data_IF_251497466004
#
_entry.id   IF_251497466004
#
_cell.length_a   1.000
_cell.length_b   1.000
_cell.length_c   1.000
_cell.angle_alpha   90.00
_cell.angle_beta   90.00
_cell.angle_gamma   90.00
#
_symmetry.space_group_name_H-M   'P 1'
#
loop_
_entity.id
_entity.type
_entity.pdbx_description
1 polymer ?
#
# COMPACT_ATOMS: atom_id res chain seq x y z
N UNK A 1 -11.10 13.99 21.47
CA UNK A 1 -9.89 13.98 21.19
C UNK A 1 -8.66 13.02 20.38
N UNK A 2 -8.80 13.85 19.30
CA UNK A 2 -8.77 12.73 18.00
C UNK A 2 -6.77 13.05 18.36
N UNK A 3 -6.23 12.05 18.01
CA UNK A 3 -4.25 11.69 17.78
C UNK A 3 -4.63 12.20 16.82
N UNK A 4 -3.75 13.13 16.21
CA UNK A 4 -3.40 13.67 15.05
C UNK A 4 -2.63 12.21 14.30
N UNK A 5 -2.37 12.20 12.60
CA UNK A 5 -1.72 10.56 12.20
C UNK A 5 -0.30 11.37 12.06
N UNK A 6 0.20 10.12 12.80
CA UNK A 6 1.54 10.52 13.32
C UNK A 6 2.92 10.66 11.70
N UNK A 7 3.25 11.39 11.80
CA UNK A 7 4.33 11.99 10.96
C UNK A 7 5.41 10.86 10.43
N UNK A 8 5.23 10.18 9.41
CA UNK A 8 6.24 9.49 9.05
C UNK A 8 7.65 9.86 9.23
N UNK A 9 8.30 9.04 9.80
CA UNK A 9 9.56 9.70 10.31
C UNK A 9 10.59 9.74 8.77
N UNK A 10 11.44 11.19 8.70
CA UNK A 10 11.60 11.37 7.68
C UNK A 10 12.72 10.72 6.52
N UNK A 11 13.67 10.09 8.13
CA UNK A 11 14.24 8.82 7.18
C UNK A 11 13.98 7.70 6.54
N UNK A 12 13.04 7.32 6.95
CA UNK A 12 11.73 6.36 6.08
C UNK A 12 11.53 6.82 4.83
N UNK A 13 10.67 8.20 5.09
CA UNK A 13 10.49 8.75 3.74
C UNK A 13 11.59 8.83 2.77
N UNK A 14 12.64 9.35 3.17
CA UNK A 14 13.74 9.48 2.16
C UNK A 14 14.32 7.88 1.83
N UNK A 15 14.32 6.42 2.28
CA UNK A 15 14.82 5.34 1.93
C UNK A 15 13.63 4.57 0.78
N UNK A 16 12.33 5.27 0.76
CA UNK A 16 11.17 5.24 -0.07
C UNK A 16 11.20 5.63 -1.10
N UNK A 17 11.57 6.78 -0.77
CA UNK A 17 11.68 7.69 -2.04
C UNK A 17 13.12 7.63 -2.96
N UNK A 18 13.88 6.74 -2.90
CA UNK A 18 15.35 6.18 -3.43
C UNK A 18 15.08 4.79 -3.87
N UNK A 19 14.16 4.13 -3.34
CA UNK A 19 13.68 2.86 -3.88
C UNK A 19 13.03 3.39 -5.06
N UNK A 20 11.65 4.27 -5.15
CA UNK A 20 10.81 4.62 -5.75
C UNK A 20 11.35 5.41 -7.04
N UNK A 21 12.38 5.63 -6.79
CA UNK A 21 13.15 6.73 -8.07
C UNK A 21 13.99 5.45 -8.78
N UNK A 22 14.43 4.77 -7.93
CA UNK A 22 15.26 3.77 -9.06
C UNK A 22 14.32 2.96 -9.85
N UNK A 23 13.74 2.15 -9.56
CA UNK A 23 11.95 1.97 -9.92
C UNK A 23 11.70 2.76 -11.28
N UNK A 24 11.03 3.75 -11.08
CA UNK A 24 10.71 4.87 -11.92
C UNK A 24 11.98 5.47 -13.02
N UNK A 25 12.61 5.34 -12.92
CA UNK A 25 14.09 5.77 -13.78
C UNK A 25 14.51 4.05 -14.61
N UNK A 26 14.24 3.01 -13.99
CA UNK A 26 14.49 1.75 -14.52
C UNK A 26 14.32 1.80 -16.45
N UNK A 27 15.02 1.90 -17.39
CA UNK A 27 14.52 2.81 -18.67
C UNK A 27 14.73 1.76 -19.85
N UNK A 28 14.22 0.68 -19.85
CA UNK A 28 14.00 -0.12 -21.13
C UNK A 28 13.67 0.81 -22.23
N UNK A 29 13.50 1.72 -22.57
CA UNK A 29 13.05 2.74 -23.70
C UNK A 29 13.58 4.04 -23.80
N UNK A 30 14.22 4.00 -24.95
CA UNK A 30 14.91 5.47 -25.18
C UNK A 30 14.52 6.44 -25.83
N UNK A 31 13.05 7.09 -25.88
CA UNK A 31 12.91 7.81 -26.73
C UNK A 31 12.07 8.97 -25.75
N UNK A 32 12.21 9.70 -26.18
CA UNK A 32 11.34 11.27 -24.86
C UNK A 32 11.64 11.80 -23.84
N UNK A 33 13.06 12.37 -24.05
CA UNK A 33 13.42 13.05 -22.97
C UNK A 33 12.53 14.10 -22.11
N UNK A 34 11.51 14.66 -22.67
CA UNK A 34 10.08 15.60 -22.03
C UNK A 34 9.37 15.02 -21.77
N UNK A 35 8.83 13.83 -22.29
CA UNK A 35 7.66 13.71 -21.83
C UNK A 35 7.85 12.30 -20.75
N UNK A 36 9.57 12.19 -20.49
CA UNK A 36 10.05 11.41 -19.42
C UNK A 36 10.19 11.90 -18.06
N UNK A 37 9.99 13.46 -17.99
CA UNK A 37 10.30 14.04 -16.50
C UNK A 37 8.51 13.87 -16.38
N UNK A 38 8.12 14.30 -16.91
CA UNK A 38 6.08 13.74 -16.68
C UNK A 38 6.00 12.48 -16.18
N UNK A 39 6.65 11.42 -16.96
CA UNK A 39 6.39 10.20 -16.58
C UNK A 39 6.73 9.75 -15.28
N UNK A 40 8.29 10.08 -15.11
CA UNK A 40 8.81 9.83 -13.88
C UNK A 40 7.83 10.48 -12.72
N UNK A 41 8.00 11.50 -12.73
CA UNK A 41 6.77 12.28 -11.77
C UNK A 41 5.51 11.49 -11.37
N UNK A 42 4.52 11.36 -12.60
CA UNK A 42 3.36 10.39 -12.42
C UNK A 42 3.75 8.96 -12.11
N UNK A 43 4.76 8.25 -13.01
CA UNK A 43 5.14 6.99 -12.04
C UNK A 43 5.44 6.86 -10.55
N UNK A 44 6.42 8.23 -10.05
CA UNK A 44 6.96 8.09 -8.80
C UNK A 44 5.44 8.37 -7.57
N UNK A 45 4.70 9.33 -8.11
CA UNK A 45 3.27 9.22 -7.93
C UNK A 45 2.66 7.88 -7.52
N UNK A 46 2.32 7.20 -8.52
CA UNK A 46 1.85 6.27 -8.78
C UNK A 46 2.68 5.00 -7.63
N UNK A 47 4.16 4.88 -7.66
CA UNK A 47 4.77 4.23 -6.78
C UNK A 47 4.39 4.20 -5.04
N UNK A 48 4.60 5.93 -4.81
CA UNK A 48 3.83 6.38 -3.36
C UNK A 48 2.43 5.71 -3.07
N UNK A 49 1.44 5.62 -4.38
CA UNK A 49 0.08 5.27 -3.65
C UNK A 49 0.19 3.87 -3.70
N UNK A 50 0.46 3.10 -4.49
CA UNK A 50 0.89 1.72 -4.64
C UNK A 50 1.71 1.12 -3.21
N UNK A 51 2.42 1.74 -2.51
CA UNK A 51 3.25 1.43 -1.40
C UNK A 51 2.00 1.47 -0.60
N UNK A 52 1.11 2.99 -0.33
CA UNK A 52 0.26 3.01 0.77
C UNK A 52 -0.88 1.92 0.34
N UNK A 53 -1.35 1.89 -0.67
CA UNK A 53 -2.62 0.92 -1.21
C UNK A 53 -1.75 -0.65 0.09
N UNK A 54 -0.75 -1.05 -0.66
CA UNK A 54 0.29 -2.28 -0.05
C UNK A 54 -0.31 -2.18 1.78
N UNK A 55 0.32 -1.32 2.04
CA UNK A 55 0.64 -1.05 3.23
C UNK A 55 -1.08 -1.19 4.42
N UNK A 56 -1.83 -1.03 3.74
CA UNK A 56 -3.53 -1.15 4.14
C UNK A 56 -4.39 -2.46 3.64
N UNK A 57 -3.33 -2.75 2.71
CA UNK A 57 -3.93 -4.35 2.09
C UNK A 57 -3.31 -5.15 2.88
N UNK A 58 -1.97 -5.34 3.46
CA UNK A 58 -1.54 -5.94 4.82
C UNK A 58 -2.29 -6.07 5.66
N UNK A 59 -2.42 -4.83 6.33
CA UNK A 59 -3.04 -4.46 7.22
C UNK A 59 -4.65 -5.30 7.76
N UNK A 60 -5.06 -5.28 7.23
CA UNK A 60 -6.91 -5.72 6.71
C UNK A 60 -6.90 -7.17 6.10
N UNK A 61 -5.38 -7.59 5.35
CA UNK A 61 -4.80 -9.06 5.05
C UNK A 61 -4.78 -9.83 6.79
N UNK A 62 -4.11 -9.16 7.36
CA UNK A 62 -3.59 -9.72 8.71
C UNK A 62 -4.71 -10.15 9.64
N UNK A 63 -5.56 -8.76 9.42
CA UNK A 63 -6.70 -8.59 10.29
C UNK A 63 -6.86 -9.62 10.25
N UNK A 64 -7.77 -9.79 8.84
CA UNK A 64 -8.67 -11.18 8.35
C UNK A 64 -7.92 -12.53 8.51
N UNK A 65 -6.62 -12.43 8.80
CA UNK A 65 -6.00 -14.01 9.02
C UNK A 65 -6.51 -14.10 10.61
N UNK A 66 -6.81 -13.03 11.64
CA UNK A 66 -6.79 -13.20 12.86
C UNK A 66 -8.03 -13.36 13.09
N UNK A 67 -8.99 -13.71 12.21
CA UNK A 67 -10.27 -13.80 12.56
C UNK A 67 -10.58 -15.27 13.00
N UNK A 68 -10.13 -16.80 12.82
CA UNK A 68 -9.75 -17.70 13.02
C UNK A 68 -10.83 -18.11 12.36
N UNK A 69 -11.62 -17.91 11.02
CA UNK A 69 -12.72 -18.18 10.21
C UNK A 69 -11.35 -18.93 9.02
N UNK A 70 -12.18 -20.00 8.78
CA UNK A 70 -11.65 -20.29 7.36
C UNK A 70 -11.85 -19.65 5.78
N UNK A 71 -10.70 -19.10 5.15
CA UNK A 71 -11.48 -18.72 4.02
C UNK A 71 -12.39 -19.54 3.47
N UNK A 72 -12.64 -18.51 2.48
CA UNK A 72 -13.57 -19.42 1.13
C UNK A 72 -12.86 -20.87 0.82
N UNK A 73 -13.99 -21.35 0.00
CA UNK A 73 -13.81 -22.97 -0.47
C UNK A 73 -12.83 -22.81 -1.68
N UNK A 74 -13.13 -21.56 -1.88
CA UNK A 74 -12.70 -21.23 -3.54
C UNK A 74 -11.25 -20.51 -3.46
N UNK A 75 -11.08 -19.93 -2.00
CA UNK A 75 -9.86 -19.27 -1.86
C UNK A 75 -8.77 -19.08 -2.51
N UNK A 76 -9.52 -17.93 -3.80
CA UNK A 76 -8.62 -17.44 -4.49
C UNK A 76 -7.42 -16.56 -4.74
N UNK A 77 -7.30 -15.51 -3.23
CA UNK A 77 -6.36 -15.07 -2.90
C UNK A 77 -5.07 -16.18 -2.19
N UNK A 78 -5.54 -17.14 -1.86
CA UNK A 78 -4.51 -18.34 -1.07
C UNK A 78 -4.64 -17.96 0.46
N UNK A 79 -5.30 -17.61 0.62
CA UNK A 79 -5.27 -17.15 2.53
C UNK A 79 -5.27 -18.00 3.04
N UNK A 80 -5.58 -19.60 2.70
CA UNK A 80 -5.28 -20.69 3.61
C UNK A 80 -3.91 -21.58 3.83
N UNK A 81 -3.14 -21.08 2.74
CA UNK A 81 -1.51 -20.34 3.09
C UNK A 81 -1.02 -19.13 3.90
N UNK A 82 -2.08 -18.48 4.23
CA UNK A 82 -1.33 -16.93 4.48
C UNK A 82 -0.55 -17.30 5.91
N UNK A 83 0.29 -16.53 5.95
CA UNK A 83 1.00 -16.48 7.01
C UNK A 83 0.86 -15.47 8.41
N UNK A 84 0.34 -15.90 9.46
CA UNK A 84 -0.05 -14.64 10.39
C UNK A 84 1.25 -13.81 11.07
N UNK A 85 1.33 -12.59 10.97
CA UNK A 85 2.68 -12.03 11.56
C UNK A 85 2.53 -12.28 12.98
N UNK A 86 3.65 -12.33 13.67
CA UNK A 86 3.50 -12.21 15.09
C UNK A 86 2.98 -11.17 15.74
N UNK A 87 2.98 -9.96 15.23
CA UNK A 87 2.41 -8.59 16.14
C UNK A 87 0.95 -8.20 15.27
N UNK A 88 0.47 -9.09 14.09
CA UNK A 88 -0.57 -8.71 13.07
C UNK A 88 -1.72 -7.84 14.30
N UNK A 89 -2.10 -6.60 13.77
CA UNK A 89 -3.13 -5.61 14.66
C UNK A 89 -4.60 -6.26 14.75
N UNK A 90 -5.22 -6.04 15.74
CA UNK A 90 -6.66 -6.41 16.11
C UNK A 90 -7.69 -6.34 15.02
N UNK A 91 -8.64 -6.68 14.84
CA UNK A 91 -9.87 -6.35 13.57
C UNK A 91 -10.19 -5.15 14.14
N UNK A 92 -10.58 -4.99 15.26
CA UNK A 92 -11.25 -3.84 15.58
C UNK A 92 -10.51 -2.35 15.78
N UNK A 93 -9.40 -2.74 15.34
CA UNK A 93 -8.54 -1.78 15.26
C UNK A 93 -8.20 -1.27 13.86
N UNK A 94 -8.15 -2.60 13.15
CA UNK A 94 -7.66 -2.28 11.84
C UNK A 94 -9.10 -1.74 10.86
N UNK A 95 -10.09 -2.73 11.15
CA UNK A 95 -11.15 -2.19 9.83
C UNK A 95 -12.36 -1.78 10.62
N UNK A 96 -11.89 -0.09 10.70
CA UNK A 96 -12.18 1.32 10.82
C UNK A 96 -13.08 1.98 9.75
N UNK A 97 -13.94 2.51 10.31
CA UNK A 97 -14.63 3.42 8.75
C UNK A 97 -13.73 4.41 8.32
N UNK A 98 -12.26 4.45 9.04
CA UNK A 98 -11.43 5.40 8.65
C UNK A 98 -10.41 4.59 7.26
N UNK A 99 -10.09 3.50 7.55
CA UNK A 99 -9.24 2.64 6.81
C UNK A 99 -10.49 2.47 5.47
N UNK A 100 -11.33 1.88 6.14
CA UNK A 100 -12.15 2.00 4.61
C UNK A 100 -12.52 2.86 3.93
N UNK A 101 -12.19 4.32 4.21
CA UNK A 101 -12.57 5.67 3.72
C UNK A 101 -10.98 6.08 2.96
N UNK A 102 -9.87 5.60 3.74
CA UNK A 102 -8.54 5.81 3.57
C UNK A 102 -8.53 5.19 1.90
N UNK A 103 -9.00 3.83 2.35
CA UNK A 103 -8.61 2.76 1.02
C UNK A 103 -9.40 2.94 -0.32
N UNK A 104 -10.72 3.67 0.03
CA UNK A 104 -11.83 3.99 -1.09
C UNK A 104 -11.09 5.32 -2.00
N UNK A 105 -10.38 6.56 -1.30
CA UNK A 105 -9.77 7.72 -1.44
C UNK A 105 -8.63 7.10 -2.56
N UNK A 106 -7.65 6.43 -1.95
CA UNK A 106 -7.02 5.70 -2.71
C UNK A 106 -6.62 5.09 -3.88
N UNK A 107 -7.30 4.01 -4.01
CA UNK A 107 -8.33 3.79 -4.99
C UNK A 107 -8.56 4.72 -5.87
N UNK A 108 -9.07 5.40 -5.68
CA UNK A 108 -9.91 6.61 -6.62
C UNK A 108 -8.27 7.58 -6.98
N UNK A 109 -7.88 7.35 -6.40
CA UNK A 109 -6.56 8.61 -6.62
C UNK A 109 -5.79 7.96 -8.04
N UNK A 110 -5.77 6.17 -7.23
CA UNK A 110 -4.96 5.16 -8.47
C UNK A 110 -5.54 4.99 -10.06
N UNK A 111 -7.18 5.80 -10.19
CA UNK A 111 -7.70 5.51 -10.91
C UNK A 111 -8.36 4.54 -11.13
N UNK A 112 -8.96 3.81 -10.07
CA UNK A 112 -10.22 2.69 -10.47
C UNK A 112 -11.47 3.76 -9.99
#
# INVERSE_FOLDING_TARGET
MSCPPQAVPHNALRQKFIQHWQRATDCNNISLHGFRRFKTIHLLNLRFLEDEIAGLDHGIYQAGLSLGHDPSSSDRLGLRYGKKDENAPQLDETITQETISRLRSLLKEYGM
#
